data_IF_699668886515
#
_entry.id   IF_699668886515
#
_cell.length_a   1.000
_cell.length_b   1.000
_cell.length_c   1.000
_cell.angle_alpha   90.00
_cell.angle_beta   90.00
_cell.angle_gamma   90.00
#
_symmetry.space_group_name_H-M   'P 1'
#
loop_
_entity.id
_entity.type
_entity.pdbx_description
1 polymer ?
#
# COMPACT_ATOMS: atom_id res chain seq x y z
N UNK A 1 16.52 4.92 -22.33
CA UNK A 1 15.52 5.04 -20.84
C UNK A 1 16.33 4.29 -20.11
N UNK A 2 16.42 5.21 -18.61
CA UNK A 2 16.98 4.49 -17.63
C UNK A 2 15.86 3.89 -17.02
N UNK A 3 15.09 4.31 -15.95
CA UNK A 3 13.77 4.08 -15.17
C UNK A 3 12.97 3.42 -16.16
N UNK A 4 13.08 1.75 -15.61
CA UNK A 4 12.56 1.34 -16.28
C UNK A 4 10.87 0.61 -15.04
N UNK A 5 10.98 0.53 -14.20
CA UNK A 5 10.30 0.91 -12.90
C UNK A 5 9.93 2.46 -12.47
N UNK A 6 8.73 2.41 -12.61
CA UNK A 6 7.87 3.64 -11.53
C UNK A 6 7.15 3.44 -10.75
N UNK A 7 7.09 3.17 -8.74
CA UNK A 7 6.51 3.19 -7.88
C UNK A 7 6.01 3.99 -7.30
N UNK A 8 5.06 4.59 -7.13
CA UNK A 8 4.06 5.32 -6.82
C UNK A 8 3.11 4.84 -5.58
N UNK A 9 3.53 5.49 -4.55
CA UNK A 9 2.59 5.33 -3.02
C UNK A 9 1.08 6.12 -3.68
N UNK A 10 0.21 6.18 -2.85
CA UNK A 10 -1.28 6.25 -3.69
C UNK A 10 -1.58 7.84 -3.14
N UNK A 11 -1.37 7.42 -1.76
CA UNK A 11 -2.43 8.62 -0.68
C UNK A 11 -1.74 9.79 -0.21
N UNK A 12 -2.07 11.04 -0.52
CA UNK A 12 -1.07 12.50 -1.03
C UNK A 12 0.22 12.34 -2.12
N UNK A 13 -0.16 11.19 -2.85
CA UNK A 13 1.07 10.88 -3.84
C UNK A 13 0.81 10.88 -5.15
N UNK A 14 -0.03 10.10 -5.98
CA UNK A 14 -0.60 9.44 -6.75
C UNK A 14 -2.32 10.22 -7.19
N UNK A 15 -2.70 10.17 -5.65
CA UNK A 15 -4.12 10.59 -5.65
C UNK A 15 -4.23 12.02 -4.66
N UNK A 16 -5.07 12.91 -5.33
CA UNK A 16 -5.41 13.95 -4.72
C UNK A 16 -6.96 13.88 -3.84
N UNK A 17 -6.87 14.48 -3.17
CA UNK A 17 -7.82 14.77 -1.77
C UNK A 17 -9.37 14.24 -2.18
N UNK A 18 -9.72 14.12 -3.42
CA UNK A 18 -10.92 13.54 -3.86
C UNK A 18 -10.33 12.08 -4.33
N UNK A 19 -9.28 11.73 -3.64
CA UNK A 19 -8.96 10.28 -4.18
C UNK A 19 -9.07 9.89 -5.49
N UNK A 20 -8.84 10.93 -6.87
CA UNK A 20 -8.50 10.33 -8.00
C UNK A 20 -7.35 10.84 -8.96
N UNK A 21 -7.00 10.19 -10.11
CA UNK A 21 -5.91 10.30 -10.50
C UNK A 21 -6.07 11.79 -11.18
N UNK A 22 -5.12 12.50 -11.34
CA UNK A 22 -6.12 13.77 -12.03
C UNK A 22 -5.04 13.16 -13.65
N UNK A 23 -6.31 14.21 -15.00
CA UNK A 23 -6.21 13.91 -15.97
C UNK A 23 -5.08 14.42 -16.72
N UNK A 24 -4.22 15.00 -16.55
CA UNK A 24 -2.63 15.46 -16.88
C UNK A 24 -1.97 14.12 -16.35
N UNK A 25 -1.40 13.85 -15.25
CA UNK A 25 -1.34 12.71 -14.51
C UNK A 25 -1.65 11.04 -15.44
N UNK A 26 -2.79 10.70 -15.48
CA UNK A 26 -3.24 9.95 -15.65
C UNK A 26 -2.36 9.87 -17.32
N UNK A 27 -3.03 10.90 -18.40
CA UNK A 27 -2.06 10.76 -19.66
C UNK A 27 -0.79 10.59 -19.68
N UNK A 28 0.09 11.07 -18.98
CA UNK A 28 1.18 11.06 -18.67
C UNK A 28 1.80 9.44 -18.46
N UNK A 29 1.13 8.86 -17.22
CA UNK A 29 1.53 7.79 -17.00
C UNK A 29 1.15 6.79 -17.83
N UNK A 30 0.24 7.05 -18.69
CA UNK A 30 -0.16 6.09 -19.81
C UNK A 30 0.72 6.10 -20.76
N UNK A 31 1.46 7.49 -21.24
CA UNK A 31 2.80 7.31 -22.27
C UNK A 31 3.87 6.60 -21.58
N UNK A 32 4.09 6.89 -20.29
CA UNK A 32 5.04 6.14 -19.78
C UNK A 32 5.30 4.52 -19.74
N UNK A 33 3.85 4.10 -19.85
CA UNK A 33 3.55 2.75 -19.95
C UNK A 33 3.69 2.16 -21.59
N UNK A 34 3.17 3.15 -22.35
CA UNK A 34 3.47 2.32 -23.63
C UNK A 34 4.90 2.79 -24.15
N UNK A 35 5.69 3.06 -23.64
CA UNK A 35 7.21 3.14 -24.04
C UNK A 35 7.86 2.18 -23.00
N UNK A 36 6.74 1.19 -21.98
CA UNK A 36 7.59 0.20 -21.73
C UNK A 36 7.99 0.29 -20.25
N UNK A 37 7.78 1.15 -19.85
CA UNK A 37 7.89 1.39 -18.30
C UNK A 37 7.09 0.56 -17.20
N UNK A 38 7.30 -0.67 -16.40
CA UNK A 38 6.34 -1.24 -15.28
C UNK A 38 6.00 -0.23 -14.41
N UNK A 39 4.69 0.42 -14.48
CA UNK A 39 3.66 1.11 -13.39
C UNK A 39 3.54 0.00 -12.10
N UNK A 40 4.31 0.70 -10.88
CA UNK A 40 3.87 -0.48 -9.40
C UNK A 40 2.95 0.39 -8.61
N UNK A 41 1.97 -0.08 -8.81
CA UNK A 41 1.34 0.88 -7.62
C UNK A 41 1.19 0.36 -5.91
N UNK A 42 2.03 1.08 -5.40
CA UNK A 42 2.65 1.08 -3.67
C UNK A 42 1.77 1.36 -2.85
N UNK A 43 0.85 0.64 -1.98
CA UNK A 43 0.19 1.41 -0.74
C UNK A 43 0.22 0.67 0.13
N UNK A 44 -0.47 1.36 1.09
CA UNK A 44 -0.80 -0.01 2.34
C UNK A 44 -2.02 -0.17 2.31
N UNK A 45 -2.74 0.15 1.48
CA UNK A 45 -4.05 -0.29 1.18
C UNK A 45 -3.82 -1.85 0.83
N UNK A 46 -5.54 -2.44 1.10
CA UNK A 46 -5.60 -4.20 0.68
C UNK A 46 -5.52 -4.15 -0.73
N UNK A 47 -5.42 -4.81 -1.46
CA UNK A 47 -5.38 -5.42 -2.89
C UNK A 47 -6.74 -5.38 -3.38
N UNK A 48 -7.73 -5.39 -2.93
CA UNK A 48 -8.76 -4.73 -3.61
C UNK A 48 -9.18 -3.35 -3.96
N UNK A 49 -8.91 -2.91 -3.08
CA UNK A 49 -8.58 -1.25 -3.05
C UNK A 49 -7.90 -0.61 -3.66
N UNK A 50 -7.08 -1.14 -4.21
CA UNK A 50 -5.98 -0.27 -5.12
C UNK A 50 -6.48 -0.74 -6.88
N UNK A 51 -7.02 -1.95 -6.98
CA UNK A 51 -7.47 -2.45 -8.21
C UNK A 51 -8.24 -1.60 -8.95
N UNK A 52 -8.96 -0.59 -8.75
CA UNK A 52 -9.50 0.27 -9.46
C UNK A 52 -8.95 1.06 -9.86
N UNK A 53 -7.86 1.57 -9.69
CA UNK A 53 -6.59 2.93 -10.04
C UNK A 53 -5.80 2.09 -11.14
N UNK A 54 -5.30 0.72 -10.64
CA UNK A 54 -4.60 -0.20 -11.69
C UNK A 54 -5.22 -0.29 -12.93
N UNK A 55 -6.84 -0.76 -12.79
CA UNK A 55 -7.91 -0.32 -14.06
C UNK A 55 -7.95 0.79 -14.89
N UNK A 56 -7.99 1.65 -14.19
CA UNK A 56 -8.18 2.94 -14.41
C UNK A 56 -6.78 3.44 -15.23
N UNK A 57 -5.88 3.20 -14.57
CA UNK A 57 -4.28 3.19 -16.05
C UNK A 57 -4.27 2.02 -17.01
N UNK A 58 -5.22 1.20 -16.97
CA UNK A 58 -5.09 -0.38 -17.96
C UNK A 58 -3.84 -0.71 -17.72
N UNK A 59 -3.66 -1.05 -16.30
CA UNK A 59 -2.45 -1.57 -16.10
C UNK A 59 -2.24 -3.14 -16.34
N UNK A 60 -3.49 -3.84 -16.35
CA UNK A 60 -3.70 -4.79 -17.31
C UNK A 60 -2.92 -5.11 -18.34
N UNK A 61 -3.41 -4.09 -19.39
CA UNK A 61 -2.78 -4.53 -21.09
C UNK A 61 -1.50 -3.25 -20.97
N UNK A 62 -0.99 -2.67 -20.33
CA UNK A 62 0.74 -2.19 -20.53
C UNK A 62 1.39 -3.28 -19.84
N UNK A 63 0.99 -3.43 -18.55
CA UNK A 63 2.18 -4.73 -17.70
C UNK A 63 2.51 -3.57 -16.61
N UNK A 64 1.49 -3.76 -15.45
CA UNK A 64 2.10 -2.86 -14.34
C UNK A 64 1.94 -4.15 -13.03
N UNK A 65 2.14 -3.52 -11.84
CA UNK A 65 2.01 -4.36 -10.63
C UNK A 65 1.31 -3.84 -9.51
N UNK A 66 0.36 -4.39 -8.58
CA UNK A 66 -0.28 -3.56 -7.61
C UNK A 66 1.09 -4.14 -6.42
N UNK A 67 1.21 -3.36 -5.87
CA UNK A 67 2.22 -3.47 -4.55
C UNK A 67 1.70 -2.85 -3.21
N UNK A 68 0.58 -4.24 -2.42
CA UNK A 68 -0.18 -4.04 -1.25
C UNK A 68 0.16 -4.26 -0.03
N UNK A 69 -0.61 -3.48 1.09
CA UNK A 69 -0.37 -4.14 2.11
C UNK A 69 1.24 -3.54 2.85
N UNK A 70 1.59 -2.42 2.05
CA UNK A 70 3.18 -1.66 2.57
C UNK A 70 4.24 -3.14 1.90
N UNK A 71 3.92 -3.70 0.84
CA UNK A 71 4.46 -4.79 0.80
C UNK A 71 4.21 -6.17 0.93
N UNK A 72 3.29 -6.31 1.55
CA UNK A 72 2.97 -7.40 2.18
C UNK A 72 2.75 -8.45 0.93
N UNK A 73 2.03 -8.04 -0.13
CA UNK A 73 2.24 -8.73 -1.83
C UNK A 73 2.41 -7.63 -3.10
N UNK A 74 2.51 -8.59 -3.44
CA UNK A 74 2.98 -8.04 -5.06
C UNK A 74 1.73 -8.63 -6.64
N UNK A 75 0.72 -8.34 -7.20
CA UNK A 75 0.77 -9.07 -8.01
C UNK A 75 0.77 -8.12 -9.38
N UNK A 76 0.97 -8.80 -10.52
CA UNK A 76 1.09 -8.55 -11.94
C UNK A 76 -0.03 -8.10 -12.68
N UNK A 77 -0.36 -7.44 -13.00
CA UNK A 77 -1.94 -7.09 -13.34
C UNK A 77 -2.02 -7.35 -14.76
N UNK A 78 -1.39 -8.17 -15.17
CA UNK A 78 -1.53 -8.32 -16.75
C UNK A 78 -1.82 -9.49 -16.73
N UNK A 79 -0.90 -10.35 -15.72
CA UNK A 79 -1.21 -12.15 -15.90
C UNK A 79 -2.61 -12.91 -14.59
N UNK A 80 -2.58 -11.82 -13.22
CA UNK A 80 -3.05 -12.17 -12.14
C UNK A 80 -2.24 -12.37 -11.09
N UNK A 81 -1.17 -13.20 -11.68
CA UNK A 81 -0.42 -13.91 -11.12
C UNK A 81 0.35 -12.98 -9.30
N UNK A 82 0.72 -13.85 -8.43
CA UNK A 82 1.18 -13.27 -7.35
C UNK A 82 2.39 -13.30 -7.37
N UNK A 83 3.78 -12.00 -7.26
CA UNK A 83 4.98 -12.31 -7.45
C UNK A 83 5.67 -12.55 -5.89
N UNK A 84 5.05 -11.76 -4.95
CA UNK A 84 5.29 -11.94 -3.58
C UNK A 84 4.40 -12.26 -2.72
N UNK A 85 4.46 -12.68 -1.77
CA UNK A 85 3.51 -12.99 -0.71
C UNK A 85 4.04 -13.14 0.60
N UNK A 86 3.70 -12.17 1.31
CA UNK A 86 4.20 -12.24 2.81
C UNK A 86 3.10 -12.63 3.66
N UNK A 87 2.24 -14.26 3.69
CA UNK A 87 1.82 -14.47 4.55
C UNK A 87 1.64 -14.38 6.14
N UNK A 88 0.40 -13.67 6.84
CA UNK A 88 0.39 -13.75 7.86
C UNK A 88 0.19 -14.97 9.09
N UNK A 89 0.77 -15.16 9.77
CA UNK A 89 1.16 -16.70 10.92
C UNK A 89 -0.06 -17.28 10.92
N UNK A 90 -0.19 -17.94 10.22
CA UNK A 90 -1.77 -19.05 10.68
C UNK A 90 -2.16 -19.37 12.12
N UNK A 91 -1.14 -19.30 12.46
CA UNK A 91 -1.21 -19.86 14.35
C UNK A 91 -1.05 -18.55 15.17
N UNK A 92 -1.31 -17.75 14.80
CA UNK A 92 -1.45 -15.96 15.49
C UNK A 92 -2.53 -15.71 15.28
N UNK A 93 -3.82 -16.33 13.80
CA UNK A 93 -5.44 -15.25 13.39
C UNK A 93 -5.81 -15.81 14.83
N UNK A 94 -6.20 -16.90 15.28
CA UNK A 94 -7.05 -16.89 16.47
C UNK A 94 -6.40 -16.52 17.94
N UNK A 95 -5.39 -15.94 18.23
CA UNK A 95 -4.36 -15.54 19.04
C UNK A 95 -5.12 -13.97 19.25
N UNK A 96 -5.05 -13.20 17.37
CA UNK A 96 -5.11 -12.07 17.69
C UNK A 96 -6.53 -11.80 17.44
N UNK A 97 -6.96 -12.40 17.30
CA UNK A 97 -9.01 -12.35 17.50
C UNK A 97 -9.39 -12.50 19.11
N UNK A 98 -8.78 -13.16 19.58
CA UNK A 98 -8.90 -13.28 21.10
C UNK A 98 -8.63 -12.51 21.18
N UNK A 99 -7.41 -11.87 21.48
CA UNK A 99 -7.03 -10.71 22.25
C UNK A 99 -7.74 -9.57 22.00
N UNK A 100 -8.40 -9.50 20.91
CA UNK A 100 -9.69 -8.52 20.09
C UNK A 100 -10.93 -8.55 20.91
N UNK A 101 -11.57 -9.78 21.05
CA UNK A 101 -12.67 -9.81 21.95
C UNK A 101 -12.31 -9.32 23.36
N UNK A 102 -11.25 -9.69 23.82
CA UNK A 102 -11.24 -8.92 25.57
C UNK A 102 -10.96 -7.93 25.18
N UNK A 103 -10.63 -6.97 24.12
CA UNK A 103 -10.16 -5.86 24.70
C UNK A 103 -11.59 -4.86 24.02
N UNK A 104 -12.31 -5.58 23.37
CA UNK A 104 -13.52 -5.44 22.48
C UNK A 104 -13.09 -4.28 21.48
N UNK A 105 -12.09 -4.23 20.81
CA UNK A 105 -11.84 -4.07 19.47
C UNK A 105 -12.51 -5.14 18.27
N UNK A 106 -12.71 -4.69 17.29
CA UNK A 106 -12.92 -5.45 16.04
C UNK A 106 -12.24 -5.67 15.30
N UNK A 107 -11.69 -7.24 14.90
CA UNK A 107 -10.73 -7.44 13.70
C UNK A 107 -11.76 -7.60 12.52
N UNK A 108 -10.76 -7.03 11.30
CA UNK A 108 -11.12 -7.47 9.82
C UNK A 108 -9.69 -7.88 9.47
N UNK A 109 -10.40 -8.85 8.37
CA UNK A 109 -9.30 -8.71 7.15
C UNK A 109 -9.76 -8.70 5.37
N UNK A 110 -9.20 -9.06 4.97
CA UNK A 110 -9.34 -8.84 3.56
C UNK A 110 -9.65 -10.49 2.65
N UNK A 111 -10.68 -10.27 1.60
CA UNK A 111 -10.78 -11.14 0.92
C UNK A 111 -10.45 -10.61 -1.14
N UNK A 112 -10.63 -11.19 -1.68
CA UNK A 112 -10.76 -10.84 -3.13
C UNK A 112 -12.49 -9.74 -3.23
N UNK A 113 -13.25 -9.79 -2.74
CA UNK A 113 -14.15 -8.89 -2.42
C UNK A 113 -14.55 -7.88 -1.85
N UNK A 114 -13.67 -7.49 -0.55
CA UNK A 114 -13.76 -6.69 0.33
C UNK A 114 -13.16 -7.16 1.86
N UNK A 115 -14.00 -6.49 2.58
CA UNK A 115 -13.69 -6.38 3.99
C UNK A 115 -14.38 -7.99 4.65
N UNK A 116 -13.59 -8.87 5.30
CA UNK A 116 -14.24 -9.96 6.06
C UNK A 116 -14.31 -9.50 7.65
N UNK A 117 -15.29 -9.46 8.14
CA UNK A 117 -15.45 -9.27 10.22
C UNK A 117 -16.57 -9.87 10.19
N UNK A 118 -16.31 -9.97 11.74
CA UNK A 118 -17.28 -10.50 12.45
C UNK A 118 -18.95 -9.60 12.79
N UNK A 119 -17.82 -8.26 13.26
CA UNK A 119 -19.46 -6.92 13.43
C UNK A 119 -19.14 -6.22 12.14
N UNK A 120 -19.44 -5.98 11.02
CA UNK A 120 -19.61 -4.89 9.62
C UNK A 120 -20.60 -3.56 10.04
N UNK A 121 -21.59 -3.42 11.19
CA UNK A 121 -22.12 -2.43 12.44
C UNK A 121 -20.96 -1.22 12.72
N UNK A 122 -19.93 -1.90 13.29
CA UNK A 122 -18.95 -1.29 13.30
C UNK A 122 -18.29 0.60 12.90
N UNK A 123 -18.95 1.41 13.48
CA UNK A 123 -18.37 2.98 12.63
C UNK A 123 -16.72 2.91 12.08
N UNK A 124 -15.78 2.11 12.65
CA UNK A 124 -14.52 1.93 11.99
C UNK A 124 -14.01 0.95 10.70
N UNK A 125 -15.23 -0.06 11.20
CA UNK A 125 -14.90 -0.92 9.46
C UNK A 125 -15.55 0.09 8.61
N UNK A 126 -17.33 0.35 9.04
CA UNK A 126 -17.32 1.07 8.04
C UNK A 126 -16.65 2.33 7.59
N UNK A 127 -15.91 2.96 7.98
CA UNK A 127 -14.84 3.96 7.43
C UNK A 127 -13.44 3.46 6.88
N UNK A 128 -13.44 2.23 7.19
CA UNK A 128 -12.27 1.46 6.26
C UNK A 128 -12.89 1.23 5.18
N UNK A 129 -14.30 0.46 4.98
CA UNK A 129 -15.03 0.36 3.76
C UNK A 129 -15.03 1.60 3.13
N UNK A 130 -14.94 2.69 3.38
CA UNK A 130 -15.51 4.03 2.92
C UNK A 130 -14.07 4.52 2.17
N UNK A 131 -13.12 4.10 2.82
CA UNK A 131 -11.60 4.72 2.41
C UNK A 131 -11.06 3.54 1.49
N UNK A 132 -10.91 2.67 1.25
CA UNK A 132 -11.05 1.84 0.29
C UNK A 132 -12.21 1.52 -0.74
N UNK A 133 -13.21 2.50 -0.72
CA UNK A 133 -14.49 2.20 -1.64
C UNK A 133 -14.71 0.38 -1.55
N UNK A 134 -14.69 -0.47 -0.93
CA UNK A 134 -14.80 -1.71 -1.21
C UNK A 134 -16.10 -2.07 0.07
N UNK A 135 -16.68 -3.65 0.03
CA UNK A 135 -17.84 -3.60 0.10
C UNK A 135 -17.65 -4.54 2.11
N UNK A 136 -18.19 -4.84 2.61
CA UNK A 136 -18.28 -5.50 3.83
C UNK A 136 -19.15 -6.51 3.95
N UNK A 137 -18.39 -8.00 3.97
CA UNK A 137 -19.01 -9.07 4.58
C UNK A 137 -19.02 -9.29 6.06
N UNK A 138 -19.99 -9.81 6.43
CA UNK A 138 -20.29 -10.51 7.94
C UNK A 138 -19.97 -12.48 7.91
N UNK A 139 -19.18 -12.32 8.95
CA UNK A 139 -18.94 -13.39 8.91
C UNK A 139 -19.35 -14.13 10.71
N UNK A 140 -19.66 -15.21 10.95
CA UNK A 140 -19.93 -15.91 12.36
C UNK A 140 -18.83 -15.75 13.58
N UNK A 141 -17.82 -16.33 12.46
CA UNK A 141 -16.20 -16.89 13.29
C UNK A 141 -15.30 -16.56 12.38
N UNK A 142 -14.32 -15.15 12.49
CA UNK A 142 -13.48 -14.84 11.32
C UNK A 142 -12.36 -15.50 11.50
N UNK A 143 -11.48 -16.14 12.57
CA UNK A 143 -10.88 -17.44 12.51
C UNK A 143 -11.07 -18.63 11.87
N UNK A 144 -12.20 -19.04 12.02
CA UNK A 144 -12.54 -20.30 11.20
C UNK A 144 -12.79 -19.90 9.79
N UNK A 145 -13.45 -18.68 9.26
CA UNK A 145 -13.37 -18.19 7.92
C UNK A 145 -12.54 -17.95 7.37
N UNK A 146 -10.74 -17.75 7.57
CA UNK A 146 -10.14 -17.57 7.05
C UNK A 146 -9.00 -18.66 6.61
N UNK A 147 -9.69 -19.54 5.64
CA UNK A 147 -9.13 -20.35 4.65
C UNK A 147 -7.57 -20.23 4.39
N UNK A 148 -7.23 -19.07 3.76
CA UNK A 148 -7.21 -18.65 2.24
C UNK A 148 -5.41 -17.56 3.25
N UNK A 149 -4.39 -17.55 2.41
CA UNK A 149 -3.06 -16.55 3.07
C UNK A 149 -4.23 -15.52 3.14
N UNK A 150 -3.43 -14.61 4.04
CA UNK A 150 -4.31 -13.08 4.54
C UNK A 150 -2.96 -12.51 4.93
N UNK A 151 -2.92 -10.78 4.60
CA UNK A 151 -1.34 -10.05 4.81
C UNK A 151 -1.39 -9.40 5.67
N UNK A 152 -2.84 -9.15 6.52
CA UNK A 152 -2.93 -8.48 7.67
C UNK A 152 -4.28 -8.65 8.18
N UNK A 153 -4.06 -8.61 9.73
CA UNK A 153 -5.48 -8.37 10.62
C UNK A 153 -5.39 -6.68 10.93
N UNK A 154 -6.30 -6.05 10.64
CA UNK A 154 -6.71 -4.71 11.01
C UNK A 154 -7.22 -4.53 12.51
N UNK A 155 -7.47 -4.10 13.39
CA UNK A 155 -8.01 -4.09 14.53
C UNK A 155 -8.46 -2.50 14.55
N UNK A 156 -10.01 -2.50 14.87
CA UNK A 156 -10.73 -1.44 14.94
C UNK A 156 -11.25 -1.01 15.65
N UNK A 157 -11.32 0.39 16.70
CA UNK A 157 -11.92 0.64 17.92
C UNK A 157 -11.79 2.51 18.26
N UNK A 158 -12.58 2.40 19.64
CA UNK A 158 -12.91 4.11 19.71
C UNK A 158 -10.94 4.68 19.86
N UNK A 159 -10.97 5.68 19.38
CA UNK A 159 -9.78 6.50 19.22
C UNK A 159 -9.01 6.46 21.00
N UNK A 160 -9.69 6.79 21.68
CA UNK A 160 -9.55 7.15 23.20
C UNK A 160 -8.75 5.49 23.51
N UNK A 161 -9.26 4.35 23.55
CA UNK A 161 -9.04 3.11 23.50
C UNK A 161 -7.48 2.32 22.89
N UNK A 162 -7.24 3.19 21.88
CA UNK A 162 -6.39 2.45 20.73
C UNK A 162 -5.15 2.30 21.33
N UNK A 163 -4.53 3.77 21.95
CA UNK A 163 -2.89 3.99 22.16
C UNK A 163 -2.63 2.74 23.26
N UNK A 164 -3.72 2.48 24.01
CA UNK A 164 -3.44 1.20 25.67
C UNK A 164 -3.71 -0.10 24.42
N UNK A 165 -4.35 -0.15 23.23
CA UNK A 165 -4.58 -1.41 23.51
C UNK A 165 -3.03 -1.51 22.29
N UNK A 166 -2.97 -0.73 21.49
CA UNK A 166 -1.79 -0.96 20.96
C UNK A 166 -0.62 -1.35 21.35
N UNK A 167 -0.19 -0.75 23.22
CA UNK A 167 0.79 -1.14 23.71
C UNK A 167 0.50 -2.69 24.41
N UNK A 168 -0.54 -2.68 24.83
CA UNK A 168 -0.71 -4.11 25.11
C UNK A 168 -0.75 -4.94 24.17
N UNK A 169 -1.00 -5.14 22.80
CA UNK A 169 -0.49 -5.82 21.83
C UNK A 169 0.67 -5.87 21.28
N UNK A 170 1.51 -5.43 21.30
CA UNK A 170 3.04 -4.81 21.20
C UNK A 170 3.42 -5.41 22.43
N UNK A 171 3.18 -5.75 23.64
CA UNK A 171 3.76 -6.93 24.19
C UNK A 171 3.71 -7.99 24.24
N UNK A 172 2.67 -8.58 23.88
CA UNK A 172 1.41 -9.76 23.74
C UNK A 172 2.08 -10.52 22.43
N UNK A 173 2.55 -9.92 21.28
CA UNK A 173 2.92 -10.43 20.12
C UNK A 173 4.35 -10.06 19.86
N UNK A 174 5.49 -9.50 20.93
CA UNK A 174 6.76 -9.09 20.54
C UNK A 174 7.77 -9.97 19.80
N UNK A 175 8.46 -9.88 18.69
CA UNK A 175 9.18 -10.28 18.15
C UNK A 175 8.04 -11.44 17.25
N UNK A 176 6.72 -11.42 17.21
CA UNK A 176 5.92 -12.44 16.26
C UNK A 176 5.39 -11.74 14.83
N UNK A 177 5.35 -10.19 15.75
CA UNK A 177 3.95 -9.39 14.22
C UNK A 177 4.60 -8.04 14.53
N UNK A 178 4.78 -7.45 13.64
CA UNK A 178 4.60 -6.04 13.17
C UNK A 178 3.26 -4.75 13.77
N UNK A 179 3.43 -4.44 14.87
CA UNK A 179 1.68 -3.94 15.20
C UNK A 179 2.24 -2.06 15.01
N UNK A 180 1.46 -1.56 14.88
CA UNK A 180 1.60 -0.13 14.64
C UNK A 180 -0.10 0.93 14.37
N UNK A 181 -0.32 1.52 14.61
CA UNK A 181 -1.28 2.41 14.44
C UNK A 181 -1.38 3.41 13.09
N UNK A 182 -2.06 2.97 12.37
CA UNK A 182 -1.95 4.18 10.77
C UNK A 182 -3.11 5.08 11.13
N UNK A 183 -4.10 4.78 11.78
CA UNK A 183 -4.93 5.66 12.37
C UNK A 183 -5.14 5.64 13.78
N UNK A 184 -5.75 7.06 14.10
CA UNK A 184 -6.56 7.01 15.48
C UNK A 184 -7.42 5.27 16.40
N UNK A 185 -7.99 5.07 15.24
CA UNK A 185 -8.93 4.04 15.02
C UNK A 185 -8.48 2.43 14.56
N UNK A 186 -7.36 2.80 14.07
CA UNK A 186 -6.77 1.50 13.23
C UNK A 186 -5.64 1.15 13.62
N UNK A 187 -5.12 -0.53 14.47
CA UNK A 187 -4.18 -0.77 14.78
C UNK A 187 -4.41 -2.15 13.35
N UNK A 188 -2.81 -1.58 12.39
CA UNK A 188 -2.47 -2.38 11.74
C UNK A 188 -1.46 -3.72 12.25
N UNK A 189 -1.81 -5.11 12.29
CA UNK A 189 -0.86 -5.87 12.80
C UNK A 189 -0.62 -7.04 11.16
N UNK A 190 0.48 -7.15 11.06
CA UNK A 190 1.08 -7.85 9.88
C UNK A 190 2.46 -8.60 10.33
N UNK A 191 2.99 -9.24 9.51
CA UNK A 191 4.41 -10.29 9.71
C UNK A 191 5.13 -9.43 9.65
N UNK A 192 6.36 -9.94 10.49
CA UNK A 192 7.69 -8.87 10.57
C UNK A 192 8.14 -8.34 9.48
N UNK A 193 9.15 -7.54 9.38
CA UNK A 193 9.72 -7.32 7.92
C UNK A 193 9.33 -6.61 6.99
N UNK A 194 7.99 -6.26 7.16
CA UNK A 194 7.36 -6.27 5.76
C UNK A 194 7.29 -4.33 5.23
N UNK A 195 7.96 -3.97 4.35
CA UNK A 195 8.47 -2.92 3.76
C UNK A 195 8.28 -2.87 2.36
N UNK A 196 7.46 -1.94 1.49
CA UNK A 196 7.49 -1.00 0.23
C UNK A 196 8.95 -1.55 -0.58
N UNK A 197 9.86 -0.89 -0.11
CA UNK A 197 11.75 -1.35 -0.70
C UNK A 197 12.08 -2.31 -0.90
N UNK A 198 11.71 -3.17 0.38
CA UNK A 198 12.47 -4.80 0.54
C UNK A 198 11.34 -5.60 -0.65
N UNK A 199 10.01 -5.21 -0.76
CA UNK A 199 9.37 -6.30 -2.04
C UNK A 199 9.62 -5.67 -3.56
N UNK A 200 9.97 -4.52 -3.18
CA UNK A 200 10.13 -4.08 -5.03
C UNK A 200 11.70 -4.34 -5.39
N UNK A 201 12.64 -4.54 -4.26
CA UNK A 201 14.13 -5.34 -4.45
C UNK A 201 13.30 -6.63 -5.15
N UNK A 202 12.80 -7.23 -4.53
CA UNK A 202 12.34 -8.68 -4.97
C UNK A 202 11.92 -8.56 -6.56
N UNK A 203 11.03 -7.42 -6.79
CA UNK A 203 10.40 -7.63 -8.37
C UNK A 203 11.79 -6.61 -9.15
N UNK A 204 12.15 -6.07 -8.50
CA UNK A 204 13.30 -5.92 -9.86
C UNK A 204 14.39 -6.95 -9.72
N UNK A 205 14.54 -7.24 -9.22
CA UNK A 205 14.85 -8.93 -9.24
C UNK A 205 14.65 -9.88 -9.96
N UNK A 206 13.40 -10.06 -10.18
CA UNK A 206 12.34 -11.02 -11.15
C UNK A 206 12.61 -10.44 -12.41
N UNK A 207 12.98 -9.62 -12.26
CA UNK A 207 12.77 -8.22 -13.74
C UNK A 207 14.16 -8.28 -14.74
N UNK A 208 15.15 -9.16 -13.84
CA UNK A 208 16.80 -8.78 -14.25
C UNK A 208 17.07 -7.14 -14.19
N UNK A 209 16.60 -6.46 -13.44
CA UNK A 209 16.60 -4.79 -13.00
C UNK A 209 17.50 -4.87 -11.86
N UNK A 210 17.72 -3.50 -11.59
CA UNK A 210 18.46 -2.99 -10.39
C UNK A 210 17.46 -1.57 -9.40
N UNK A 211 18.04 -1.45 -8.50
CA UNK A 211 17.63 -0.28 -7.98
C UNK A 211 17.80 1.03 -9.09
N UNK A 212 18.94 1.17 -9.85
CA UNK A 212 19.06 2.35 -10.51
C UNK A 212 17.96 2.51 -11.95
N UNK A 213 17.16 1.13 -12.03
CA UNK A 213 16.62 1.49 -12.71
C UNK A 213 14.74 1.60 -12.19
N UNK A 214 15.21 1.77 -11.05
CA UNK A 214 13.76 2.43 -10.32
C UNK A 214 13.23 4.18 -10.13
N UNK A 215 12.42 4.36 -10.58
CA UNK A 215 12.11 5.73 -9.97
C UNK A 215 10.69 5.73 -8.64
N UNK A 216 10.99 6.49 -7.83
CA UNK A 216 10.04 6.07 -6.39
C UNK A 216 9.29 7.29 -6.39
N UNK A 217 7.94 7.42 -6.47
CA UNK A 217 7.60 8.61 -5.47
C UNK A 217 6.72 8.15 -3.97
N UNK A 218 7.03 9.39 -3.11
CA UNK A 218 6.32 9.07 -2.04
C UNK A 218 5.86 10.45 -1.05
N UNK A 219 5.08 10.66 -0.29
CA UNK A 219 5.13 11.48 0.69
C UNK A 219 5.52 11.12 2.08
N UNK A 220 4.71 10.19 2.65
CA UNK A 220 4.55 9.27 3.74
C UNK A 220 6.09 8.98 4.19
N UNK A 221 6.16 8.97 5.42
CA UNK A 221 7.46 8.01 6.32
C UNK A 221 7.37 6.60 6.02
N UNK A 222 5.93 5.60 5.74
CA UNK A 222 6.44 4.62 5.28
C UNK A 222 7.15 4.51 3.47
N UNK A 223 6.93 5.64 2.86
CA UNK A 223 7.77 5.69 1.56
C UNK A 223 9.52 5.36 1.96
N UNK A 224 9.68 6.44 2.80
CA UNK A 224 11.31 6.21 3.22
C UNK A 224 12.28 5.69 2.68
N UNK A 225 11.98 4.08 2.82
CA UNK A 225 13.05 3.35 2.67
C UNK A 225 12.84 3.56 0.96
N UNK A 226 11.53 3.45 0.37
CA UNK A 226 11.42 3.02 -1.15
C UNK A 226 12.11 4.14 -1.69
N UNK A 227 12.04 5.55 -1.28
CA UNK A 227 12.76 6.39 -1.82
C UNK A 227 13.93 6.42 -1.84
N UNK A 228 14.85 6.38 -0.70
CA UNK A 228 16.43 5.68 -0.63
C UNK A 228 17.01 4.68 -1.35
N UNK A 229 16.10 3.65 -1.02
CA UNK A 229 16.10 2.65 -2.10
C UNK A 229 16.17 2.70 -3.53
N UNK A 230 15.88 3.97 -4.31
CA UNK A 230 15.13 3.70 -5.69
C UNK A 230 16.94 4.83 -6.49
N UNK A 231 16.80 4.29 -7.92
CA UNK A 231 17.98 5.47 -8.52
C UNK A 231 17.86 6.97 -8.63
N UNK A 232 16.34 6.84 -8.68
CA UNK A 232 15.75 8.51 -8.14
C UNK A 232 14.41 8.45 -7.01
N UNK A 233 14.96 8.68 -6.17
CA UNK A 233 13.42 8.94 -4.99
C UNK A 233 12.83 10.66 -5.08
N UNK A 234 11.59 10.47 -5.63
CA UNK A 234 11.01 11.96 -5.91
C UNK A 234 10.10 12.27 -4.17
N UNK A 235 9.99 13.17 -3.39
CA UNK A 235 9.27 13.50 -2.35
C UNK A 235 8.31 14.54 -3.16
N UNK A 236 6.69 13.93 -2.67
CA UNK A 236 6.34 15.02 -3.26
C UNK A 236 5.96 16.47 -2.45
N UNK A 237 5.40 17.89 -3.29
CA UNK A 237 5.70 19.04 -2.24
C UNK A 237 4.55 18.71 -0.99
N UNK A 238 4.12 18.03 -0.65
CA UNK A 238 3.45 17.84 0.13
C UNK A 238 3.59 16.82 1.59
N UNK A 239 4.75 15.93 0.71
CA UNK A 239 5.52 15.68 1.62
C UNK A 239 6.25 16.09 3.21
N UNK A 240 6.15 15.06 3.80
CA UNK A 240 6.46 15.31 5.39
C UNK A 240 8.26 15.88 5.49
N UNK A 241 8.48 16.77 6.01
CA UNK A 241 9.84 17.08 5.93
C UNK A 241 11.56 16.38 5.71
N UNK A 242 11.38 15.25 6.60
CA UNK A 242 12.21 13.98 6.59
C UNK A 242 12.33 13.51 5.38
N UNK A 243 10.84 13.10 4.79
CA UNK A 243 11.20 12.41 3.13
C UNK A 243 11.26 13.53 2.40
N UNK A 244 11.09 14.55 2.19
CA UNK A 244 11.73 15.99 1.43
C UNK A 244 13.34 15.76 1.21
N UNK A 245 13.84 15.84 2.37
CA UNK A 245 15.21 16.03 3.14
C UNK A 245 16.26 14.42 2.51
N UNK A 246 15.15 13.32 2.27
CA UNK A 246 15.94 12.12 2.00
C UNK A 246 15.32 12.13 0.81
N UNK A 247 14.63 12.82 -0.24
CA UNK A 247 14.80 12.49 -1.20
C UNK A 247 15.90 12.74 -2.25
N UNK A 248 16.14 12.42 -3.77
CA UNK A 248 16.74 13.02 -5.01
C UNK A 248 16.37 13.96 -5.65
N UNK A 249 14.68 14.40 -5.87
CA UNK A 249 14.19 15.25 -6.11
C UNK A 249 13.10 15.88 -5.43
N UNK A 250 12.29 17.04 -5.19
CA UNK A 250 10.89 17.42 -4.78
C UNK A 250 10.30 17.76 -5.81
N UNK A 251 9.11 17.42 -5.87
CA UNK A 251 8.22 17.56 -7.53
C UNK A 251 7.27 18.69 -6.65
N UNK A 252 6.37 18.85 -7.62
CA UNK A 252 5.04 19.93 -6.57
C UNK A 252 4.31 18.54 -6.11
N UNK A 253 3.30 19.29 -5.45
CA UNK A 253 1.95 18.39 -4.37
C UNK A 253 1.41 17.41 -5.31
N UNK A 254 0.28 16.97 -4.52
CA UNK A 254 -0.59 15.72 -4.64
C UNK A 254 -1.58 16.73 -5.67
N UNK A 255 -2.23 17.68 -5.48
CA UNK A 255 -2.75 18.35 -6.27
C UNK A 255 -2.87 19.21 -7.21
N UNK A 256 -1.59 19.45 -7.54
CA UNK A 256 -0.69 19.65 -8.45
C UNK A 256 0.05 19.29 -9.67
N UNK A 257 -0.76 17.67 -9.86
CA UNK A 257 0.31 17.33 -10.85
C UNK A 257 1.45 16.73 -10.56
N UNK A 258 1.89 16.65 -9.27
CA UNK A 258 3.58 16.34 -8.74
C UNK A 258 4.18 15.08 -9.89
N UNK A 259 3.28 14.13 -9.29
CA UNK A 259 4.13 12.73 -10.21
C UNK A 259 4.29 12.97 -11.68
N UNK A 260 2.58 13.43 -12.06
CA UNK A 260 2.80 13.58 -13.95
C UNK A 260 4.12 14.56 -14.40
N UNK A 261 4.21 16.09 -12.97
CA UNK A 261 5.53 16.89 -13.63
C UNK A 261 6.88 15.87 -13.22
N UNK A 262 6.87 14.89 -13.10
CA UNK A 262 8.29 14.32 -11.98
C UNK A 262 8.42 12.76 -13.57
N UNK A 263 7.50 12.64 -13.85
CA UNK A 263 7.52 11.59 -14.83
C UNK A 263 7.68 12.20 -16.14
N UNK A 264 7.23 13.02 -16.44
CA UNK A 264 7.06 14.31 -17.87
C UNK A 264 8.74 14.32 -17.70
N UNK A 265 9.57 14.84 -16.78
CA UNK A 265 10.75 15.40 -16.51
C UNK A 265 11.44 14.24 -16.55
N UNK A 266 11.69 13.05 -16.19
CA UNK A 266 12.63 12.77 -15.87
C UNK A 266 12.38 10.71 -16.81
N UNK A 267 11.45 10.52 -17.07
CA UNK A 267 11.02 9.61 -18.11
C UNK A 267 10.18 9.82 -19.35
N UNK A 268 9.81 10.62 -19.58
CA UNK A 268 9.08 11.17 -20.64
C UNK A 268 10.03 12.18 -21.54
N UNK A 269 10.84 13.09 -20.89
CA UNK A 269 11.61 14.05 -21.99
C UNK A 269 13.11 13.00 -22.41
N UNK A 270 12.86 12.80 -23.68
CA UNK A 270 14.71 12.62 -24.12
C UNK A 270 15.77 13.69 -23.77
N UNK A 271 16.91 13.02 -23.34
CA UNK A 271 18.07 13.79 -22.95
C UNK A 271 18.17 14.34 -24.68
N UNK A 272 18.28 15.30 -25.07
CA UNK A 272 18.90 16.26 -26.19
C UNK A 272 20.10 15.82 -25.90
#
# INVERSE_FOLDING_TARGET
MQYKVLALDLDGTLTNHDKIITPYTKQVLQQAAERGVCIVLASGRPTVGIEPLARELALNTYGGCILSYNGGKIIDCQTGQTLVQHAFPPDLIEPVCTFSRYWNVVPLTYDANGIVTEDPASPYVQEEARINKIPVRKVENLPAEITYPINKLLLTGDPADMPHVEELMQQEFAGKLSIYRSQPFFIETMPLGIEKSASLQILLRAKGLTAENLMACGDGWNDLPMLKSAGLGVAMGNAQPEVKAAADYITADNEHDGVGLAVEKFILREEN
#
